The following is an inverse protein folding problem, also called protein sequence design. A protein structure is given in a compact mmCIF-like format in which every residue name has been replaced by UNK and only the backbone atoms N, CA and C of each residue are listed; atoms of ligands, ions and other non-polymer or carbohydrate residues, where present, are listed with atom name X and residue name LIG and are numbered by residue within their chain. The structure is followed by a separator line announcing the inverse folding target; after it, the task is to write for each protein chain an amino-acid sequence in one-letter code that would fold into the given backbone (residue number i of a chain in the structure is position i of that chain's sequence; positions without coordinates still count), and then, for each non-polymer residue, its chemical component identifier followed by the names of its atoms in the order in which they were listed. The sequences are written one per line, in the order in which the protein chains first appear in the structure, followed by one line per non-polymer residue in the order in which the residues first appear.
data_IF_639050756512
#
_entry.id   IF_639050756512
#
_cell.length_a   1.000
_cell.length_b   1.000
_cell.length_c   1.000
_cell.angle_alpha   90.00
_cell.angle_beta   90.00
_cell.angle_gamma   90.00
#
_symmetry.space_group_name_H-M   'P 1'
#
loop_
_entity.id
_entity.type
_entity.pdbx_description
1 polymer ?
#
# COMPACT_ATOMS: atom_id res chain seq x y z
N UNK A 1 7.63 9.77 18.79
CA UNK A 1 6.88 9.87 17.35
C UNK A 1 8.27 9.94 15.93
N UNK A 2 7.36 8.95 15.39
CA UNK A 2 8.35 7.84 14.20
C UNK A 2 8.76 9.19 13.29
N UNK A 3 9.86 9.10 12.48
CA UNK A 3 10.36 9.70 12.02
C UNK A 3 10.01 9.89 10.53
N UNK A 4 9.09 10.63 10.02
CA UNK A 4 8.98 9.84 9.17
C UNK A 4 9.47 10.46 7.35
N UNK A 5 9.65 9.24 6.28
CA UNK A 5 10.42 9.81 5.26
C UNK A 5 9.90 11.00 4.20
N UNK A 6 10.13 11.63 3.51
CA UNK A 6 9.76 12.98 3.31
C UNK A 6 9.15 11.91 1.60
N UNK A 7 8.43 12.13 1.63
CA UNK A 7 7.30 11.84 0.50
C UNK A 7 7.61 12.52 -0.92
N UNK A 8 7.76 11.80 -2.26
CA UNK A 8 7.66 12.91 -3.31
C UNK A 8 6.40 13.08 -3.84
N UNK A 9 5.96 13.60 -4.35
CA UNK A 9 4.83 14.56 -4.94
C UNK A 9 4.04 13.27 -5.78
N UNK A 10 3.13 13.34 -6.04
CA UNK A 10 2.55 12.33 -7.49
C UNK A 10 3.15 11.59 -8.66
N UNK A 11 3.64 13.16 -9.21
CA UNK A 11 4.06 13.18 -10.60
C UNK A 11 5.65 12.82 -10.60
N UNK A 12 6.34 13.24 -9.09
CA UNK A 12 7.59 12.61 -8.90
C UNK A 12 8.26 11.83 -8.30
N UNK A 13 6.88 10.41 -8.00
CA UNK A 13 6.93 9.33 -7.44
C UNK A 13 7.69 7.92 -8.31
N UNK A 14 8.75 7.43 -8.11
CA UNK A 14 9.10 7.24 -9.40
C UNK A 14 8.11 5.52 -9.57
N UNK A 15 8.38 4.70 -10.21
CA UNK A 15 7.75 3.34 -10.06
C UNK A 15 8.67 2.39 -9.75
N UNK A 16 8.26 1.57 -9.14
CA UNK A 16 8.93 0.42 -8.38
C UNK A 16 8.52 -0.79 -9.82
N UNK A 17 10.11 -1.47 -10.26
CA UNK A 17 9.77 -2.59 -10.53
C UNK A 17 10.15 -3.73 -9.91
N UNK A 18 9.40 -5.28 -9.96
CA UNK A 18 9.95 -6.33 -9.69
C UNK A 18 9.89 -7.31 -10.65
N UNK A 19 10.60 -8.64 -10.42
CA UNK A 19 10.85 -9.42 -11.69
C UNK A 19 9.14 -9.32 -12.31
N UNK A 20 8.35 -9.37 -11.69
CA UNK A 20 6.84 -9.45 -12.72
C UNK A 20 5.95 -8.49 -12.81
N UNK A 21 6.07 -7.43 -11.53
CA UNK A 21 5.12 -6.36 -11.17
C UNK A 21 6.09 -4.96 -11.75
N UNK A 22 5.16 -4.35 -12.46
CA UNK A 22 5.24 -2.81 -12.15
C UNK A 22 4.32 -2.38 -11.16
N UNK A 23 4.74 -1.45 -10.25
CA UNK A 23 4.10 -0.42 -9.28
C UNK A 23 3.77 1.00 -9.60
N UNK A 24 3.20 1.76 -10.14
CA UNK A 24 3.20 2.97 -10.51
C UNK A 24 1.91 3.71 -9.19
N UNK A 25 2.30 4.95 -9.88
CA UNK A 25 1.37 5.91 -9.00
C UNK A 25 0.23 5.68 -10.71
N UNK A 26 -1.60 5.92 -9.41
CA UNK A 26 -2.30 6.31 -10.07
C UNK A 26 -2.51 6.99 -11.30
N UNK A 27 -3.46 6.25 -12.61
CA UNK A 27 -3.35 7.52 -13.91
C UNK A 27 -5.46 7.23 -13.89
N UNK A 28 -5.31 8.96 -14.31
CA UNK A 28 -6.74 8.77 -14.51
C UNK A 28 -7.75 7.16 -15.68
N UNK A 29 -7.18 6.90 -16.01
CA UNK A 29 -6.80 5.82 -17.44
C UNK A 29 -7.08 4.60 -16.25
N UNK A 30 -6.69 4.29 -15.07
CA UNK A 30 -7.24 3.36 -13.98
C UNK A 30 -8.24 3.09 -13.40
N UNK A 31 -9.16 4.14 -13.98
CA UNK A 31 -10.28 4.48 -13.35
C UNK A 31 -11.71 3.02 -13.49
N UNK A 32 -11.60 2.39 -14.94
CA UNK A 32 -12.07 1.52 -15.11
C UNK A 32 -11.63 -0.15 -14.31
N UNK A 33 -10.49 0.15 -14.37
CA UNK A 33 -9.96 -1.50 -13.84
C UNK A 33 -10.14 -1.39 -12.18
N UNK A 34 -10.04 -0.12 -11.30
CA UNK A 34 -9.91 0.07 -10.25
C UNK A 34 -11.37 0.09 -9.48
N UNK A 35 -13.14 0.16 -10.68
CA UNK A 35 -14.02 0.11 -11.09
C UNK A 35 -14.40 -1.19 -10.49
N UNK A 36 -13.75 -2.40 -11.22
CA UNK A 36 -13.55 -3.92 -11.19
C UNK A 36 -13.65 -4.43 -10.16
N UNK A 37 -12.21 -3.86 -9.40
CA UNK A 37 -11.40 -4.29 -8.21
C UNK A 37 -12.38 -3.50 -6.57
N UNK A 38 -13.21 -2.43 -7.37
CA UNK A 38 -13.85 -2.22 -6.27
C UNK A 38 -15.45 -2.42 -6.18
N UNK A 39 -15.61 -3.04 -7.42
CA UNK A 39 -16.78 -3.83 -7.07
C UNK A 39 -17.00 -5.82 -7.50
N UNK A 40 -15.88 -5.56 -6.66
CA UNK A 40 -15.54 -7.68 -6.54
C UNK A 40 -15.77 -7.45 -5.40
N UNK A 41 -16.97 -8.33 -4.80
CA UNK A 41 -17.38 -8.43 -3.48
C UNK A 41 -16.47 -9.32 -2.53
N UNK A 42 -15.83 -10.11 -3.06
CA UNK A 42 -14.68 -11.31 -2.13
C UNK A 42 -13.64 -9.58 -2.03
N UNK A 43 -13.11 -9.19 -2.89
CA UNK A 43 -12.18 -8.03 -2.34
C UNK A 43 -12.61 -7.60 -1.58
N UNK A 44 -13.53 -6.65 -1.67
CA UNK A 44 -14.12 -5.21 -0.90
C UNK A 44 -14.43 -5.89 0.27
N UNK A 45 -14.84 -7.46 1.08
CA UNK A 45 -15.61 -7.96 2.25
C UNK A 45 -14.37 -7.52 3.50
N UNK A 46 -13.27 -7.11 3.07
CA UNK A 46 -12.44 -7.17 4.25
C UNK A 46 -11.59 -5.34 3.99
N UNK A 47 -12.78 -4.61 3.33
CA UNK A 47 -12.17 -3.22 3.03
C UNK A 47 -12.66 -2.57 4.30
N UNK A 48 -12.09 -1.59 4.93
CA UNK A 48 -13.18 -0.74 5.80
C UNK A 48 -14.15 -0.15 5.50
N UNK A 49 -14.74 0.12 4.34
CA UNK A 49 -16.21 -0.11 3.86
C UNK A 49 -16.83 -1.21 3.84
N UNK A 50 -16.06 -1.94 3.85
CA UNK A 50 -17.49 -3.56 4.01
C UNK A 50 -18.11 -3.70 3.28
N UNK A 51 -18.02 -3.03 1.85
CA UNK A 51 -19.38 -3.39 0.57
C UNK A 51 -18.63 -2.52 -0.55
N UNK A 52 -19.13 -3.20 -1.66
CA UNK A 52 -19.15 -2.89 -2.89
C UNK A 52 -19.31 -0.97 -3.14
N UNK A 53 -18.42 -0.61 -4.14
CA UNK A 53 -18.27 0.75 -5.04
C UNK A 53 -20.29 0.37 -5.87
N UNK A 54 -21.37 1.44 -5.18
CA UNK A 54 -22.37 1.32 -6.25
C UNK A 54 -22.27 2.01 -7.87
N UNK A 55 -21.25 2.53 -7.99
CA UNK A 55 -20.97 3.47 -8.95
C UNK A 55 -19.71 3.82 -9.34
N UNK A 56 -19.46 3.93 -10.94
CA UNK A 56 -18.26 4.19 -11.19
C UNK A 56 -17.55 5.67 -10.34
N UNK A 57 -18.62 6.38 -10.05
CA UNK A 57 -18.21 7.70 -9.68
C UNK A 57 -17.93 8.04 -8.24
N UNK A 58 -18.47 6.78 -7.43
CA UNK A 58 -18.07 6.44 -6.25
C UNK A 58 -16.73 5.94 -5.83
N UNK A 59 -16.23 4.99 -7.09
CA UNK A 59 -15.06 4.91 -7.07
C UNK A 59 -13.68 5.77 -7.95
N UNK A 60 -14.48 6.47 -8.95
CA UNK A 60 -13.61 7.87 -8.95
C UNK A 60 -13.37 8.78 -7.85
N UNK A 61 -14.34 8.95 -6.67
CA UNK A 61 -14.40 10.01 -5.78
C UNK A 61 -13.29 9.03 -4.79
N UNK A 62 -13.02 7.58 -4.72
CA UNK A 62 -12.26 6.88 -3.90
C UNK A 62 -10.90 7.23 -4.36
N UNK A 63 -10.52 6.93 -5.77
CA UNK A 63 -9.53 7.35 -6.63
C UNK A 63 -8.65 8.79 -6.34
N UNK A 64 -9.34 9.91 -6.51
CA UNK A 64 -9.23 11.50 -6.31
C UNK A 64 -8.05 11.34 -5.11
N UNK A 65 -8.79 10.87 -3.78
CA UNK A 65 -7.97 10.51 -2.44
C UNK A 65 -6.96 10.31 -2.84
N UNK A 66 -5.84 9.77 -3.73
CA UNK A 66 -4.84 9.15 -4.37
C UNK A 66 -3.95 9.76 -5.54
N UNK A 67 -4.74 10.55 -5.99
CA UNK A 67 -4.44 11.33 -7.50
C UNK A 67 -3.90 12.65 -7.69
N UNK A 68 -4.77 13.56 -6.39
CA UNK A 68 -4.36 14.95 -6.27
C UNK A 68 -3.31 15.37 -5.89
N UNK A 69 -2.33 16.13 -6.72
CA UNK A 69 -1.37 17.03 -6.12
C UNK A 69 -1.57 17.64 -4.89
N UNK A 70 -1.28 17.23 -3.36
CA UNK A 70 -1.82 17.74 -2.31
C UNK A 70 -1.80 19.07 -2.57
N UNK A 71 -2.92 20.10 -2.34
CA UNK A 71 -2.93 21.87 -2.01
C UNK A 71 -2.91 21.89 -0.76
N UNK A 72 -1.13 22.08 -0.03
CA UNK A 72 -1.13 22.80 1.14
C UNK A 72 -1.85 21.98 2.09
N UNK A 73 -1.50 21.19 3.59
CA UNK A 73 -1.97 20.22 4.39
C UNK A 73 -2.42 19.25 4.18
N UNK A 74 -2.40 18.33 3.51
CA UNK A 74 -3.03 16.89 2.67
C UNK A 74 -1.75 16.28 2.82
N UNK A 75 -1.40 14.99 3.41
CA UNK A 75 -0.46 14.18 3.75
C UNK A 75 -0.33 13.49 2.15
N UNK A 76 1.08 13.59 2.04
CA UNK A 76 1.47 13.22 0.50
C UNK A 76 1.24 11.66 0.50
N UNK A 77 0.71 11.19 -0.89
CA UNK A 77 0.33 9.90 -1.42
C UNK A 77 1.76 9.19 -2.09
N UNK A 78 1.47 7.95 -1.15
CA UNK A 78 2.00 7.27 -1.86
C UNK A 78 1.42 5.57 -2.51
N UNK A 79 0.49 5.49 -2.95
CA UNK A 79 -0.25 4.30 -3.67
C UNK A 79 -0.08 4.33 -5.06
N UNK A 80 -0.10 3.19 -4.94
CA UNK A 80 0.64 2.27 -6.29
C UNK A 80 -0.84 1.37 -7.15
N UNK A 81 -1.13 1.96 -8.10
CA UNK A 81 -1.70 0.37 -9.36
C UNK A 81 -0.49 -0.56 -9.52
N UNK A 82 -0.75 -1.81 -9.15
CA UNK A 82 -0.16 -2.63 -9.48
C UNK A 82 -0.59 -3.29 -10.83
N UNK A 83 0.77 -3.64 -11.47
CA UNK A 83 0.54 -3.97 -12.95
C UNK A 83 1.09 -5.19 -13.37
N UNK A 84 0.66 -6.24 -13.86
CA UNK A 84 1.73 -7.15 -14.33
C UNK A 84 2.29 -6.82 -15.38
N UNK A 85 3.80 -7.15 -15.60
CA UNK A 85 4.35 -7.03 -16.92
C UNK A 85 4.11 -8.24 -17.72
N UNK A 86 4.01 -7.44 -19.12
CA UNK A 86 3.96 -8.37 -20.33
C UNK A 86 5.06 -9.28 -20.01
N UNK A 87 4.94 -10.27 -20.83
CA UNK A 87 6.19 -11.08 -21.21
C UNK A 87 7.51 -10.81 -21.69
N UNK A 88 8.67 -10.77 -21.08
CA UNK A 88 10.00 -10.52 -21.93
C UNK A 88 9.93 -11.13 -23.12
N UNK A 89 10.48 -10.78 -24.49
CA UNK A 89 9.97 -11.42 -25.90
C UNK A 89 9.27 -11.39 -26.70
N UNK A 90 7.94 -10.93 -26.07
CA UNK A 90 6.88 -10.87 -27.22
C UNK A 90 6.28 -9.43 -27.54
N UNK A 91 7.03 -8.26 -26.51
CA UNK A 91 6.73 -7.20 -27.35
C UNK A 91 7.72 -6.40 -27.80
N UNK A 92 7.46 -5.34 -29.08
CA UNK A 92 8.69 -4.38 -29.20
C UNK A 92 9.14 -3.63 -28.13
N UNK A 93 10.66 -3.47 -28.37
CA UNK A 93 11.20 -2.30 -27.54
C UNK A 93 10.74 -1.09 -27.48
N UNK A 94 9.87 -0.75 -27.88
CA UNK A 94 8.74 0.82 -28.27
C UNK A 94 7.79 0.21 -27.75
N UNK A 95 6.84 -0.54 -27.15
CA UNK A 95 6.00 -0.78 -26.92
C UNK A 95 5.86 -1.06 -24.74
N UNK A 96 5.36 -0.12 -24.16
CA UNK A 96 4.90 -0.52 -22.53
C UNK A 96 5.27 -1.95 -22.34
N UNK A 97 5.95 -1.82 -21.12
CA UNK A 97 5.94 -3.31 -20.73
C UNK A 97 5.14 -3.66 -19.62
N UNK A 98 4.08 -2.31 -19.80
CA UNK A 98 2.48 -2.24 -18.53
C UNK A 98 1.68 -3.50 -19.06
N UNK A 99 1.60 -4.15 -18.90
CA UNK A 99 -0.01 -5.34 -18.79
C UNK A 99 -1.20 -5.06 -17.56
N UNK A 100 -1.63 -5.91 -17.82
CA UNK A 100 -2.95 -5.93 -16.72
C UNK A 100 -2.92 -5.01 -14.90
N UNK A 101 -3.71 -3.82 -15.20
CA UNK A 101 -4.13 -3.73 -12.98
C UNK A 101 -4.47 -5.09 -13.22
N UNK A 102 -3.61 -5.64 -11.55
CA UNK A 102 -4.39 -6.50 -10.82
C UNK A 102 -4.57 -6.33 -9.63
N UNK A 103 -4.03 -4.99 -8.89
CA UNK A 103 -4.24 -4.57 -7.93
C UNK A 103 -4.09 -3.18 -6.96
N UNK A 104 -4.12 -2.80 -6.65
CA UNK A 104 -3.34 -1.46 -5.74
C UNK A 104 -2.26 -1.57 -4.33
N UNK A 105 -1.80 -0.95 -3.53
CA UNK A 105 -1.12 -1.27 -3.13
C UNK A 105 -0.71 0.20 -2.48
N UNK A 106 0.13 0.57 -1.31
CA UNK A 106 0.65 1.87 -0.70
C UNK A 106 0.00 2.35 0.83
N UNK A 107 0.75 3.58 0.81
CA UNK A 107 -0.09 3.78 2.33
C UNK A 107 -0.79 4.57 2.36
N UNK A 108 -2.31 3.99 3.63
CA UNK A 108 -3.21 3.94 2.99
C UNK A 108 -4.12 4.89 4.32
N UNK A 109 -2.96 5.40 5.50
CA UNK A 109 -3.02 6.24 6.59
C UNK A 109 -1.54 6.58 6.80
N UNK A 110 -1.49 8.01 7.28
CA UNK A 110 0.16 8.26 7.89
C UNK A 110 -0.68 8.70 8.83
N UNK A 111 0.07 8.96 10.17
CA UNK A 111 -0.29 9.95 11.08
C UNK A 111 1.02 10.04 12.38
N UNK A 112 1.17 11.05 13.13
CA UNK A 112 2.42 11.25 13.67
C UNK A 112 2.20 10.12 15.06
N UNK A 113 1.07 9.84 15.51
CA UNK A 113 0.74 9.17 16.30
C UNK A 113 0.87 7.50 15.96
N UNK A 114 0.42 7.38 14.43
CA UNK A 114 0.31 6.09 14.40
C UNK A 114 1.57 5.42 13.67
N UNK A 115 1.80 6.70 12.85
CA UNK A 115 3.26 5.95 11.48
C UNK A 115 2.28 5.68 10.73
N UNK A 116 2.77 5.16 9.18
CA UNK A 116 2.51 4.37 8.05
C UNK A 116 1.41 3.29 8.31
N UNK A 117 0.74 3.48 7.38
CA UNK A 117 -0.67 2.10 7.48
C UNK A 117 -0.26 1.73 6.24
N UNK A 118 0.22 0.54 5.75
CA UNK A 118 0.10 -0.02 4.77
C UNK A 118 -1.12 -1.26 4.35
N UNK A 119 -1.68 -0.74 2.93
CA UNK A 119 -3.14 -1.33 2.45
C UNK A 119 -2.36 -1.90 1.14
N UNK A 120 -3.77 -2.74 0.59
CA UNK A 120 -3.58 -3.75 -0.61
C UNK A 120 -4.56 -4.08 -1.27
N UNK A 121 -5.22 -4.47 -2.11
CA UNK A 121 -6.32 -5.37 -2.83
C UNK A 121 -5.96 -5.18 -3.99
N UNK A 122 -6.05 -6.94 -4.20
CA UNK A 122 -5.55 -7.42 -5.86
C UNK A 122 -7.45 -8.46 -6.02
N UNK A 123 -7.11 -8.11 -7.28
CA UNK A 123 -8.59 -9.44 -7.90
C UNK A 123 -8.24 -10.52 -7.88
N UNK A 124 -9.42 -11.30 -7.31
CA UNK A 124 -9.23 -12.85 -7.43
C UNK A 124 -8.66 -13.83 -8.35
N UNK A 125 -8.21 -13.39 -9.59
CA UNK A 125 -7.31 -13.72 -10.77
C UNK A 125 -5.64 -13.90 -9.81
N UNK A 126 -5.69 -12.49 -9.33
CA UNK A 126 -3.97 -12.47 -9.04
C UNK A 126 -3.85 -13.21 -7.57
N UNK A 127 -4.74 -14.09 -7.26
CA UNK A 127 -4.66 -14.40 -5.80
C UNK A 127 -3.87 -16.01 -6.10
N UNK A 128 -2.76 -16.51 -5.12
CA UNK A 128 -2.56 -17.80 -5.06
C UNK A 128 -1.36 -17.52 -5.41
N UNK A 129 -0.73 -16.58 -6.18
CA UNK A 129 0.44 -16.40 -7.10
C UNK A 129 1.73 -15.80 -6.84
N UNK A 130 1.44 -15.35 -5.53
CA UNK A 130 2.54 -14.74 -4.72
C UNK A 130 2.85 -12.73 -5.11
N UNK A 131 1.74 -12.88 -6.17
CA UNK A 131 2.03 -11.29 -6.43
C UNK A 131 1.67 -10.04 -5.08
N UNK A 132 1.01 -10.36 -4.69
CA UNK A 132 0.53 -9.24 -3.33
C UNK A 132 1.97 -9.54 -2.68
N UNK A 133 2.61 -10.77 -2.28
CA UNK A 133 4.08 -10.87 -1.59
C UNK A 133 5.17 -10.12 -2.38
N UNK A 134 5.10 -10.39 -3.37
CA UNK A 134 6.14 -9.81 -4.25
C UNK A 134 6.00 -8.04 -4.25
N UNK A 135 4.62 -7.73 -4.53
CA UNK A 135 4.95 -6.31 -4.62
C UNK A 135 4.78 -5.53 -3.12
N UNK A 136 4.65 -6.08 -1.90
CA UNK A 136 4.57 -5.31 -0.96
C UNK A 136 6.39 -5.79 0.03
N UNK A 137 6.73 -6.48 -0.58
CA UNK A 137 8.19 -6.65 -0.65
C UNK A 137 9.09 -5.04 -1.19
N UNK A 138 8.82 -5.31 -2.57
CA UNK A 138 9.00 -4.22 -3.81
C UNK A 138 9.04 -2.63 -3.03
N UNK A 139 7.45 -2.58 -2.46
CA UNK A 139 6.76 -1.51 -1.91
C UNK A 139 7.87 -0.97 -0.32
N UNK A 140 8.21 -2.25 0.55
CA UNK A 140 8.91 -2.04 1.69
C UNK A 140 10.26 -1.45 1.30
N UNK A 141 10.81 -2.14 0.26
CA UNK A 141 12.30 -1.98 -0.07
C UNK A 141 12.36 -0.36 -0.44
N UNK A 142 11.18 0.39 -1.32
CA UNK A 142 11.30 1.43 -2.03
C UNK A 142 11.20 2.35 -0.80
N UNK A 143 10.08 1.73 0.33
CA UNK A 143 9.86 3.05 1.10
C UNK A 143 11.17 3.56 2.35
N UNK A 144 11.87 2.26 2.30
CA UNK A 144 13.06 2.65 3.14
C UNK A 144 14.53 3.28 2.71
N UNK A 145 14.25 3.38 1.40
CA UNK A 145 14.92 4.50 0.21
C UNK A 145 14.62 5.39 0.24
N UNK A 146 13.23 5.82 0.78
CA UNK A 146 12.85 7.32 0.93
C UNK A 146 13.86 8.29 1.84
N UNK A 147 14.25 9.43 1.36
CA UNK A 147 14.96 10.45 2.30
C UNK A 147 14.23 10.99 3.81
N UNK A 148 14.90 10.60 4.69
CA UNK A 148 14.55 10.81 6.06
C UNK A 148 14.61 12.40 6.36
N UNK A 149 14.18 12.96 6.89
CA UNK A 149 14.80 14.48 7.54
C UNK A 149 15.69 13.81 8.56
N UNK A 150 16.97 14.31 8.08
CA UNK A 150 18.39 14.53 8.87
C UNK A 150 17.98 14.85 10.36
N UNK A 151 18.69 14.39 10.95
CA UNK A 151 18.48 14.19 12.49
C UNK A 151 19.70 14.95 12.73
N UNK A 152 20.19 16.85 12.80
CA UNK A 152 21.31 17.51 12.87
C UNK A 152 22.04 17.07 14.26
N UNK A 153 22.73 16.09 14.65
CA UNK A 153 23.44 15.23 15.29
C UNK A 153 24.43 16.02 15.84
N UNK A 154 23.75 17.23 16.89
CA UNK A 154 24.41 17.93 17.83
C UNK A 154 23.52 17.91 18.81
N UNK A 155 23.30 17.08 19.94
CA UNK A 155 22.85 17.19 21.39
C UNK A 155 22.74 15.58 22.06
N UNK A 156 23.70 15.30 22.60
CA UNK A 156 23.19 14.26 23.86
C UNK A 156 22.42 13.64 24.07
N UNK A 157 22.26 12.37 24.02
CA UNK A 157 21.91 11.37 25.51
C UNK A 157 20.44 11.36 25.56
N UNK A 158 19.66 10.92 24.36
CA UNK A 158 18.05 10.59 23.71
C UNK A 158 18.19 8.82 24.02
N UNK A 159 17.34 8.41 24.24
CA UNK A 159 16.94 6.78 23.93
C UNK A 159 17.13 6.93 22.92
N UNK A 160 17.61 5.19 21.84
CA UNK A 160 17.71 5.38 20.58
C UNK A 160 16.20 5.35 20.07
N UNK A 161 15.75 6.50 19.30
CA UNK A 161 14.54 6.61 18.56
C UNK A 161 14.55 5.64 17.87
N UNK A 162 13.43 4.29 17.40
CA UNK A 162 13.11 3.34 16.81
C UNK A 162 13.07 4.07 15.50
N UNK A 163 14.37 3.10 14.93
CA UNK A 163 14.87 3.62 12.94
C UNK A 163 13.33 3.24 12.06
N UNK A 164 12.57 3.41 12.06
CA UNK A 164 11.07 3.22 11.25
C UNK A 164 10.45 1.70 10.86
N UNK A 165 9.24 1.98 11.35
CA UNK A 165 8.55 0.87 10.77
C UNK A 165 7.05 1.46 9.82
N UNK A 166 6.80 0.24 9.63
CA UNK A 166 5.35 -0.20 8.61
C UNK A 166 4.42 -0.94 9.52
N UNK A 167 3.30 -0.23 9.70
CA UNK A 167 2.33 -1.01 10.12
C UNK A 167 1.08 -1.83 9.06
N UNK A 168 0.27 -2.55 9.16
CA UNK A 168 -0.63 -2.61 8.63
C UNK A 168 -1.66 -3.57 9.83
N UNK A 169 -2.89 -3.53 9.30
CA UNK A 169 -4.39 -3.94 9.97
C UNK A 169 -5.14 -4.91 9.16
N UNK A 170 -5.69 -6.24 9.94
CA UNK A 170 -6.37 -6.80 9.24
C UNK A 170 -7.40 -8.02 9.78
N UNK A 171 -7.97 -8.02 9.48
CA UNK A 171 -9.65 -8.53 10.52
C UNK A 171 -8.39 -10.43 10.36
N UNK A 172 -8.73 -10.90 11.79
CA UNK A 172 -7.96 -11.98 12.50
C UNK A 172 -8.28 -13.34 11.38
N UNK A 173 -10.02 -13.17 10.44
CA UNK A 173 -10.20 -14.13 9.86
C UNK A 173 -9.55 -14.25 7.88
N UNK A 174 -9.28 -12.65 7.77
CA UNK A 174 -8.03 -12.58 6.65
C UNK A 174 -7.10 -13.52 6.14
N UNK A 175 -6.84 -14.53 6.44
CA UNK A 175 -6.00 -15.40 6.47
C UNK A 175 -5.01 -15.80 4.71
N UNK A 176 -5.76 -14.08 3.95
CA UNK A 176 -5.03 -14.53 2.96
C UNK A 176 -3.84 -12.93 3.13
N UNK A 177 -4.48 -12.13 3.47
CA UNK A 177 -3.59 -11.22 3.73
C UNK A 177 -2.60 -11.03 5.41
N UNK A 178 -2.94 -11.97 6.49
CA UNK A 178 -2.13 -12.66 7.20
C UNK A 178 -0.95 -13.67 6.55
N UNK A 179 -1.08 -14.19 5.62
CA UNK A 179 -0.07 -15.32 4.83
C UNK A 179 0.71 -14.23 4.16
N UNK A 180 0.74 -13.12 3.65
CA UNK A 180 1.26 -12.14 2.54
C UNK A 180 2.36 -11.53 4.04
N UNK A 181 1.55 -10.92 4.87
CA UNK A 181 2.40 -10.45 6.22
C UNK A 181 3.70 -11.28 6.11
N UNK A 182 2.69 -11.99 6.87
CA UNK A 182 3.89 -13.00 7.15
C UNK A 182 4.83 -13.80 6.20
N UNK A 183 5.28 -13.60 5.35
CA UNK A 183 5.74 -13.94 4.22
C UNK A 183 7.02 -12.59 4.02
N UNK A 184 6.28 -11.44 3.96
CA UNK A 184 7.06 -10.13 4.33
C UNK A 184 8.02 -9.84 5.24
N UNK A 185 8.05 -10.70 6.37
CA UNK A 185 8.71 -10.30 7.29
C UNK A 185 8.23 -9.79 8.72
N UNK A 186 6.44 -9.71 8.34
CA UNK A 186 5.90 -8.81 9.89
C UNK A 186 5.46 -9.65 10.71
N UNK A 187 5.42 -9.18 11.69
CA UNK A 187 5.02 -9.53 13.05
C UNK A 187 4.26 -9.33 13.75
N UNK A 188 3.43 -10.05 14.24
CA UNK A 188 1.97 -9.44 15.08
C UNK A 188 2.70 -9.08 15.97
N UNK A 189 2.04 -7.18 16.93
CA UNK A 189 2.53 -6.68 17.59
C UNK A 189 0.85 -6.70 18.65
N UNK A 190 0.19 -6.62 18.04
CA UNK A 190 -1.34 -6.62 19.21
C UNK A 190 -2.51 -7.18 18.83
N UNK A 191 -3.26 -7.37 19.18
CA UNK A 191 -5.11 -7.98 18.83
C UNK A 191 -5.76 -6.86 19.22
N UNK A 192 -7.32 -6.63 18.24
CA UNK A 192 -7.89 -5.55 18.81
C UNK A 192 -9.26 -5.66 18.39
N UNK A 193 -10.27 -4.59 18.58
CA UNK A 193 -11.44 -5.03 17.58
C UNK A 193 -11.52 -3.62 16.60
N UNK A 194 -11.12 -3.49 15.75
CA UNK A 194 -12.12 -2.53 15.22
C UNK A 194 -13.39 -1.89 14.67
N UNK A 195 -13.67 -1.03 14.25
CA UNK A 195 -15.07 -0.70 13.27
C UNK A 195 -15.73 -0.17 14.43
N UNK A 196 -17.15 0.20 14.36
CA UNK A 196 -17.87 1.12 14.71
C UNK A 196 -19.26 0.73 14.72
N UNK A 197 -19.98 1.19 16.04
CA UNK A 197 -21.63 0.77 16.02
C UNK A 197 -21.74 -0.94 15.52
N UNK A 198 -22.76 -1.56 14.97
CA UNK A 198 -22.76 -2.73 14.71
C UNK A 198 -21.79 -3.67 13.93
N UNK A 199 -20.57 -2.58 13.36
CA UNK A 199 -20.05 -3.62 12.92
C UNK A 199 -18.30 -3.64 13.34
N UNK A 200 -18.59 -4.38 14.40
CA UNK A 200 -17.31 -4.52 15.25
C UNK A 200 -16.73 -6.05 14.17
N UNK A 201 -15.31 -5.95 14.38
CA UNK A 201 -14.70 -7.03 14.14
C UNK A 201 -13.11 -7.19 14.76
N UNK A 202 -12.76 -8.20 15.19
CA UNK A 202 -11.58 -8.66 15.48
C UNK A 202 -10.29 -8.57 14.54
N UNK A 203 -9.57 -7.85 14.75
CA UNK A 203 -8.36 -7.53 14.20
C UNK A 203 -7.01 -7.78 14.74
N UNK A 204 -5.92 -7.64 14.13
CA UNK A 204 -4.21 -8.18 13.67
C UNK A 204 -3.63 -6.90 13.90
N UNK A 205 -2.87 -6.11 14.62
CA UNK A 205 -1.81 -5.46 14.39
C UNK A 205 -0.38 -5.70 14.04
N UNK A 206 0.23 -5.54 13.14
CA UNK A 206 0.96 -5.94 11.99
C UNK A 206 2.32 -4.63 12.24
N UNK A 207 3.30 -5.12 12.56
CA UNK A 207 4.16 -4.46 11.87
C UNK A 207 5.83 -5.09 11.18
N UNK A 208 6.34 -3.68 10.44
CA UNK A 208 7.65 -4.27 10.04
C UNK A 208 8.87 -3.27 10.24
N UNK A 209 9.86 -3.22 10.93
CA UNK A 209 10.66 -2.73 11.48
C UNK A 209 11.70 -2.28 9.93
N UNK A 210 12.38 -1.39 9.85
CA UNK A 210 13.03 -1.42 9.13
C UNK A 210 14.26 -1.96 9.21
N UNK A 211 15.31 -2.56 8.43
CA UNK A 211 16.08 -3.70 8.63
C UNK A 211 17.12 -3.16 9.17
N UNK A 212 18.12 -3.38 10.25
CA UNK A 212 19.03 -3.08 10.27
C UNK A 212 19.93 -3.11 9.52
N UNK A 213 20.76 -1.44 9.31
CA UNK A 213 22.22 -1.93 7.80
C UNK A 213 23.04 -2.24 8.87
#
# INVERSE_FOLDING_TARGET
MPILPRLPSHSQTPPIHTARLLLRPFRAADLPAFHVLRTTPEVMRWTRQGRIDATIEETSKWMERFTNETQTGELPNYNFAVLRKKVPGEIPATESEEGDVIGVMGIMSMSPENGPEVGYLFLPEAWGKGYATEALTGLAEAWWRLPTPEHDFSGSGGEAKEVGFLRAVTHKANLGSAKVLTKCGWTVVGEGVDGGGEKKFDSLYWMLRRPAV
#
